data_IF_105817446901
#
_entry.id   IF_105817446901
#
_cell.length_a   1.000
_cell.length_b   1.000
_cell.length_c   1.000
_cell.angle_alpha   90.00
_cell.angle_beta   90.00
_cell.angle_gamma   90.00
#
_symmetry.space_group_name_H-M   'P 1'
#
loop_
_entity.id
_entity.type
_entity.pdbx_description
1 polymer ?
#
# COMPACT_ATOMS: atom_id res chain seq x y z
N UNK A 1 6.30 7.34 13.70
CA UNK A 1 5.83 7.63 15.06
C UNK A 1 4.36 8.72 14.58
N UNK A 2 5.62 9.64 14.57
CA UNK A 2 5.24 11.16 14.34
C UNK A 2 4.66 11.16 12.69
N UNK A 3 4.96 10.10 11.87
CA UNK A 3 4.51 10.05 10.28
C UNK A 3 2.69 9.59 10.87
N UNK A 4 2.72 8.31 11.28
CA UNK A 4 1.62 7.68 11.67
C UNK A 4 0.20 8.37 12.47
N UNK A 5 0.82 9.08 13.36
CA UNK A 5 -0.37 10.15 14.04
C UNK A 5 -0.36 11.26 13.20
N UNK A 6 0.28 11.90 12.26
CA UNK A 6 -0.25 12.74 11.10
C UNK A 6 -0.61 12.03 10.10
N UNK A 7 -0.95 10.93 9.88
CA UNK A 7 -2.04 10.40 9.00
C UNK A 7 -3.13 10.04 10.10
N UNK A 8 -3.34 10.32 11.14
CA UNK A 8 -4.42 9.77 12.30
C UNK A 8 -5.12 11.54 11.91
N UNK A 9 -4.48 12.84 11.81
CA UNK A 9 -4.83 14.28 11.98
C UNK A 9 -5.22 14.05 10.82
N UNK A 10 -4.66 14.02 9.36
CA UNK A 10 -5.01 14.04 8.14
C UNK A 10 -6.41 13.78 7.69
N UNK A 11 -7.16 12.92 8.13
CA UNK A 11 -8.27 12.14 7.95
C UNK A 11 -8.43 11.47 6.53
N UNK A 12 -7.03 10.56 6.42
CA UNK A 12 -6.78 9.40 5.32
C UNK A 12 -7.70 8.85 4.40
N UNK A 13 -8.14 9.55 3.46
CA UNK A 13 -9.09 9.11 2.64
C UNK A 13 -9.22 7.14 2.58
N UNK A 14 -7.99 6.69 2.99
CA UNK A 14 -7.65 5.24 2.92
C UNK A 14 -8.42 4.89 4.05
N UNK A 15 -9.04 5.42 5.09
CA UNK A 15 -10.32 4.72 6.26
C UNK A 15 -11.51 4.94 6.28
N UNK A 16 -12.03 5.44 4.66
CA UNK A 16 -12.71 5.71 4.73
C UNK A 16 -13.98 4.39 4.08
N UNK A 17 -14.76 3.85 5.22
CA UNK A 17 -16.03 2.68 4.68
C UNK A 17 -16.89 2.96 3.42
N UNK A 18 -17.12 4.20 3.47
CA UNK A 18 -17.40 4.97 1.90
C UNK A 18 -17.22 4.58 0.87
N UNK A 19 -15.67 5.04 0.83
CA UNK A 19 -15.09 4.49 -0.33
C UNK A 19 -15.21 2.89 -0.84
N UNK A 20 -14.64 2.20 0.09
CA UNK A 20 -14.59 0.73 0.22
C UNK A 20 -16.19 0.08 -0.10
N UNK A 21 -17.25 1.16 0.87
CA UNK A 21 -19.00 0.74 -0.21
C UNK A 21 -19.13 1.10 -1.45
N UNK A 22 -18.58 2.09 -1.91
CA UNK A 22 -18.87 2.64 -3.61
C UNK A 22 -17.91 2.08 -4.42
N UNK A 23 -17.02 1.02 -4.01
CA UNK A 23 -16.18 0.71 -5.11
C UNK A 23 -16.73 -0.78 -4.82
N UNK A 24 -17.28 -1.31 -3.94
CA UNK A 24 -18.33 -2.63 -3.98
C UNK A 24 -19.48 -2.70 -4.48
N UNK A 25 -20.11 -1.43 -4.33
CA UNK A 25 -21.53 -0.82 -5.35
C UNK A 25 -20.92 -1.08 -6.94
N UNK A 26 -20.20 -0.34 -7.16
CA UNK A 26 -19.28 -0.68 -8.58
C UNK A 26 -19.23 -1.72 -9.11
N UNK A 27 -18.20 -2.02 -8.23
CA UNK A 27 -18.24 -3.67 -8.58
C UNK A 27 -18.96 -4.65 -8.90
N UNK A 28 -20.22 -4.13 -7.91
CA UNK A 28 -21.53 -5.38 -7.93
C UNK A 28 -22.48 -4.88 -9.34
N UNK A 29 -22.20 -3.60 -9.26
CA UNK A 29 -22.94 -2.77 -10.75
C UNK A 29 -22.86 -3.25 -11.88
N UNK A 30 -21.37 -3.64 -12.19
CA UNK A 30 -20.43 -4.33 -13.21
C UNK A 30 -20.93 -5.76 -13.29
N UNK A 31 -20.77 -6.54 -12.52
CA UNK A 31 -21.23 -7.52 -12.26
C UNK A 31 -22.87 -8.06 -12.74
N UNK A 32 -23.41 -7.40 -11.84
CA UNK A 32 -24.93 -7.63 -12.75
C UNK A 32 -25.54 -7.36 -14.18
N UNK A 33 -24.91 -6.12 -14.45
CA UNK A 33 -24.52 -5.94 -16.34
C UNK A 33 -23.76 -6.57 -16.99
N UNK A 34 -22.96 -7.59 -16.68
CA UNK A 34 -21.86 -8.59 -17.19
C UNK A 34 -22.70 -9.63 -17.72
N UNK A 35 -23.46 -9.81 -18.84
CA UNK A 35 -24.06 -11.27 -19.62
C UNK A 35 -23.23 -12.38 -19.33
N UNK A 36 -24.10 -12.87 -18.66
CA UNK A 36 -23.88 -14.33 -18.69
C UNK A 36 -23.38 -15.40 -20.09
N UNK A 37 -22.17 -16.32 -20.02
CA UNK A 37 -21.82 -17.02 -20.64
C UNK A 37 -22.93 -17.77 -21.60
N UNK A 38 -24.12 -18.26 -20.43
CA UNK A 38 -24.73 -19.04 -21.26
C UNK A 38 -26.00 -18.43 -21.96
N UNK A 39 -26.00 -17.12 -22.37
CA UNK A 39 -27.18 -16.16 -23.28
C UNK A 39 -26.40 -16.63 -24.30
N UNK A 40 -25.44 -17.26 -24.83
CA UNK A 40 -24.90 -16.85 -26.14
C UNK A 40 -24.54 -17.92 -27.18
N UNK A 41 -25.06 -19.49 -26.85
CA UNK A 41 -25.93 -20.49 -27.47
C UNK A 41 -27.30 -21.04 -27.59
N UNK A 42 -27.64 -20.24 -28.30
CA UNK A 42 -29.55 -20.47 -28.70
C UNK A 42 -29.80 -21.93 -29.68
N UNK A 43 -29.98 -23.24 -29.39
CA UNK A 43 -29.55 -24.38 -30.01
C UNK A 43 -30.91 -24.30 -30.93
N UNK A 44 -31.73 -23.72 -31.83
CA UNK A 44 -32.45 -23.90 -33.07
C UNK A 44 -32.44 -22.48 -34.13
N UNK A 45 -32.60 -23.36 -35.25
CA UNK A 45 -32.38 -22.97 -36.61
C UNK A 45 -33.51 -22.40 -37.03
N UNK A 46 -34.61 -21.67 -37.08
CA UNK A 46 -35.84 -21.00 -37.31
C UNK A 46 -35.62 -19.87 -37.79
N UNK A 47 -36.65 -19.16 -38.28
CA UNK A 47 -36.97 -17.66 -38.26
C UNK A 47 -37.11 -16.66 -37.13
N UNK A 48 -38.16 -17.84 -35.90
CA UNK A 48 -38.21 -17.09 -35.03
C UNK A 48 -36.60 -17.11 -33.82
N UNK A 49 -36.21 -18.02 -34.21
CA UNK A 49 -34.92 -17.73 -33.35
C UNK A 49 -34.21 -17.04 -34.48
N UNK A 50 -34.00 -16.43 -35.51
CA UNK A 50 -33.56 -15.40 -35.70
C UNK A 50 -33.72 -13.68 -35.77
N UNK A 51 -34.96 -13.49 -35.16
CA UNK A 51 -35.63 -12.04 -34.52
C UNK A 51 -35.11 -12.53 -33.00
N UNK A 52 -35.27 -13.91 -32.31
CA UNK A 52 -35.00 -13.65 -31.12
C UNK A 52 -33.33 -13.39 -31.18
N UNK A 53 -32.77 -13.59 -31.43
CA UNK A 53 -30.92 -13.83 -31.94
C UNK A 53 -30.96 -12.40 -31.70
N UNK A 54 -31.24 -11.94 -32.78
CA UNK A 54 -31.49 -10.22 -32.59
C UNK A 54 -31.64 -9.16 -31.71
N UNK A 55 -32.69 -9.79 -31.40
CA UNK A 55 -33.22 -8.84 -29.46
C UNK A 55 -32.26 -9.40 -28.50
N UNK A 56 -31.59 -10.69 -28.76
CA UNK A 56 -30.66 -11.21 -27.71
C UNK A 56 -29.54 -10.46 -28.29
N UNK A 57 -28.65 -10.38 -29.50
CA UNK A 57 -27.63 -9.30 -29.42
C UNK A 57 -28.24 -8.17 -29.28
N UNK A 58 -29.04 -7.39 -29.43
CA UNK A 58 -29.02 -6.05 -28.79
C UNK A 58 -29.02 -5.54 -27.70
N UNK A 59 -29.89 -7.03 -26.44
CA UNK A 59 -29.69 -6.97 -25.35
C UNK A 59 -28.23 -6.97 -24.34
N UNK A 60 -27.59 -7.73 -25.27
CA UNK A 60 -25.93 -8.59 -24.82
C UNK A 60 -24.98 -7.17 -25.37
N UNK A 61 -25.63 -6.65 -26.18
CA UNK A 61 -24.49 -5.41 -26.52
C UNK A 61 -24.62 -4.04 -25.27
N UNK A 62 -26.11 -3.64 -25.74
CA UNK A 62 -26.58 -2.92 -24.18
C UNK A 62 -26.36 -3.38 -22.77
N UNK A 63 -26.50 -4.38 -22.46
CA UNK A 63 -25.65 -4.58 -21.19
C UNK A 63 -24.18 -4.78 -21.56
N UNK A 64 -23.39 -5.49 -22.42
CA UNK A 64 -22.07 -4.60 -21.97
C UNK A 64 -21.22 -3.22 -22.34
N UNK A 65 -22.22 -2.32 -22.78
CA UNK A 65 -21.86 -1.17 -23.12
C UNK A 65 -22.74 -0.52 -21.31
N UNK A 66 -23.78 -1.00 -20.89
CA UNK A 66 -23.53 -0.45 -19.62
C UNK A 66 -22.96 -1.04 -18.57
N UNK A 67 -22.48 -2.16 -18.27
CA UNK A 67 -21.26 -2.60 -17.79
C UNK A 67 -19.77 -1.71 -17.63
N UNK A 68 -19.33 -1.41 -18.98
CA UNK A 68 -18.77 -0.54 -18.79
C UNK A 68 -18.32 1.02 -18.07
N UNK A 69 -19.90 1.45 -18.12
CA UNK A 69 -20.01 2.63 -16.54
C UNK A 69 -19.40 2.32 -15.41
N UNK A 70 -20.15 1.39 -14.72
CA UNK A 70 -19.95 0.83 -13.35
C UNK A 70 -18.19 0.84 -13.20
N UNK A 71 -17.54 -0.09 -14.58
CA UNK A 71 -16.22 -0.23 -14.71
C UNK A 71 -15.22 0.80 -14.81
N UNK A 72 -16.15 2.05 -15.66
CA UNK A 72 -15.37 3.48 -15.49
C UNK A 72 -15.32 3.93 -14.24
N UNK A 73 -16.29 4.24 -13.70
CA UNK A 73 -16.60 4.30 -12.28
C UNK A 73 -15.19 4.03 -11.14
N UNK A 74 -14.83 3.02 -11.45
CA UNK A 74 -14.15 2.26 -10.11
C UNK A 74 -12.79 2.35 -10.95
N UNK A 75 -12.55 2.58 -11.77
CA UNK A 75 -11.16 2.94 -12.45
C UNK A 75 -10.93 4.41 -12.26
N UNK A 76 -11.54 5.32 -12.49
CA UNK A 76 -11.64 7.03 -12.09
C UNK A 76 -11.21 7.16 -10.64
N UNK A 77 -12.46 6.94 -9.99
CA UNK A 77 -12.34 6.44 -8.38
C UNK A 77 -11.01 5.95 -7.50
N UNK A 78 -10.43 4.81 -8.23
CA UNK A 78 -8.86 4.09 -7.58
C UNK A 78 -7.78 5.13 -8.26
N UNK A 79 -7.63 5.97 -9.11
CA UNK A 79 -6.82 6.79 -9.69
C UNK A 79 -7.18 8.00 -8.26
N UNK A 80 -8.16 8.75 -8.62
CA UNK A 80 -8.67 9.44 -7.68
C UNK A 80 -7.86 8.96 -6.03
N UNK A 81 -8.57 8.24 -5.58
CA UNK A 81 -7.59 7.48 -4.46
C UNK A 81 -6.40 7.26 -3.93
N UNK A 82 -5.75 6.94 -5.40
CA UNK A 82 -4.23 6.95 -5.55
C UNK A 82 -3.29 8.12 -5.29
N UNK A 83 -3.73 8.98 -5.99
CA UNK A 83 -3.69 10.38 -6.22
C UNK A 83 -3.64 11.03 -4.26
N UNK A 84 -5.15 10.84 -3.95
CA UNK A 84 -5.06 10.84 -2.45
C UNK A 84 -4.39 10.48 -1.71
N UNK A 85 -4.10 9.07 -1.52
CA UNK A 85 -3.44 8.76 -0.74
C UNK A 85 -1.90 9.44 -0.56
N UNK A 86 -1.30 9.75 -2.03
CA UNK A 86 0.59 10.35 -2.10
C UNK A 86 0.27 11.40 -1.59
N UNK A 87 -0.68 12.42 -1.73
CA UNK A 87 -0.68 13.39 -1.62
C UNK A 87 -0.72 13.60 0.63
N UNK A 88 -1.61 12.46 1.01
CA UNK A 88 -1.40 12.61 2.45
C UNK A 88 -0.08 11.85 2.71
N UNK A 89 0.54 11.23 2.17
CA UNK A 89 1.90 10.78 2.56
C UNK A 89 3.11 12.10 2.42
N UNK A 90 3.06 12.85 1.43
CA UNK A 90 3.62 14.66 1.93
C UNK A 90 2.84 15.39 3.31
N UNK A 91 1.99 15.65 3.17
CA UNK A 91 1.39 16.27 4.00
C UNK A 91 1.74 15.12 5.92
N UNK A 92 1.60 14.44 5.84
CA UNK A 92 1.90 13.37 6.87
C UNK A 92 3.50 13.49 7.32
N UNK A 93 4.57 13.31 6.13
CA UNK A 93 5.63 13.48 6.41
C UNK A 93 5.78 15.19 7.05
N UNK A 94 5.37 16.09 5.99
CA UNK A 94 6.07 17.32 6.77
C UNK A 94 5.58 17.54 7.83
N UNK A 95 4.26 17.32 8.44
CA UNK A 95 3.70 17.06 9.89
C UNK A 95 4.77 16.45 10.61
N UNK A 96 5.29 15.32 10.44
CA UNK A 96 6.26 14.85 11.17
C UNK A 96 7.55 15.44 11.32
N UNK A 97 8.21 16.04 10.21
CA UNK A 97 9.22 17.11 10.20
C UNK A 97 8.94 18.30 11.32
N UNK A 98 7.55 18.68 11.31
CA UNK A 98 7.13 19.73 13.09
C UNK A 98 7.25 19.05 14.07
N UNK A 99 7.55 17.65 14.01
CA UNK A 99 7.63 16.70 15.49
C UNK A 99 9.32 16.54 15.76
N UNK A 100 9.87 16.00 14.64
CA UNK A 100 11.00 15.31 14.71
C UNK A 100 12.22 15.88 14.17
N UNK A 101 12.00 17.31 13.56
CA UNK A 101 12.95 18.09 12.26
C UNK A 101 12.88 16.97 11.25
N UNK A 102 13.23 17.95 10.22
CA UNK A 102 13.73 17.59 8.96
C UNK A 102 14.38 16.83 8.59
N UNK A 103 15.92 16.67 9.15
CA UNK A 103 16.84 15.56 8.97
C UNK A 103 16.47 13.78 9.60
N UNK A 104 15.69 14.15 10.56
CA UNK A 104 15.20 12.85 11.40
C UNK A 104 13.98 12.06 10.98
N UNK A 105 13.35 12.69 9.72
CA UNK A 105 12.41 12.22 9.42
C UNK A 105 13.11 11.89 7.63
N UNK A 106 14.18 12.41 7.08
CA UNK A 106 14.36 12.42 6.22
C UNK A 106 15.74 10.77 6.36
N UNK A 107 16.38 10.78 7.38
CA UNK A 107 16.83 9.52 7.92
C UNK A 107 15.86 8.36 7.90
N UNK A 108 14.52 8.53 8.73
CA UNK A 108 14.00 7.72 9.56
C UNK A 108 13.24 6.89 7.56
N UNK A 109 12.92 7.80 6.67
CA UNK A 109 12.91 7.15 5.31
C UNK A 109 13.21 6.59 4.50
N UNK A 110 14.82 7.06 4.63
CA UNK A 110 15.91 6.34 4.17
C UNK A 110 15.88 4.70 4.33
N UNK A 111 16.15 4.65 6.34
CA UNK A 111 15.62 3.65 7.10
C UNK A 111 14.98 2.59 6.45
N UNK A 112 13.63 2.97 6.16
CA UNK A 112 11.98 2.38 5.93
C UNK A 112 12.02 1.87 4.73
N UNK A 113 12.55 2.62 3.82
CA UNK A 113 12.90 1.99 2.48
C UNK A 113 13.90 0.90 2.46
N UNK A 114 15.09 1.17 2.85
CA UNK A 114 15.88 -0.39 2.81
C UNK A 114 15.71 -1.42 3.84
N UNK A 115 14.89 -0.84 5.10
CA UNK A 115 14.61 -2.20 5.83
C UNK A 115 13.71 -2.77 4.96
N UNK A 116 12.77 -2.15 4.37
CA UNK A 116 11.29 -3.47 3.51
C UNK A 116 12.21 -4.28 2.58
N UNK A 117 12.92 -3.90 2.21
CA UNK A 117 13.27 -5.07 0.96
C UNK A 117 14.03 -6.00 1.69
N UNK A 118 15.25 -5.51 2.84
CA UNK A 118 15.83 -6.83 3.62
C UNK A 118 15.16 -7.06 4.50
N UNK A 119 14.03 -6.64 5.12
CA UNK A 119 12.94 -7.47 5.75
C UNK A 119 12.36 -8.70 5.35
N UNK A 120 11.76 -8.85 4.10
CA UNK A 120 11.34 -10.15 3.54
C UNK A 120 12.88 -11.32 3.27
N UNK A 121 14.36 -10.86 3.01
CA UNK A 121 15.01 -11.36 2.53
C UNK A 121 15.52 -12.51 4.04
N UNK A 122 15.45 -11.44 5.24
CA UNK A 122 15.46 -12.02 6.70
C UNK A 122 14.39 -13.03 6.88
N UNK A 123 13.17 -12.61 6.54
CA UNK A 123 12.05 -13.45 7.06
C UNK A 123 11.94 -14.69 6.36
N UNK A 124 12.54 -14.43 5.29
CA UNK A 124 12.62 -16.08 4.35
C UNK A 124 13.75 -17.11 4.96
N UNK A 125 14.68 -16.31 5.22
CA UNK A 125 16.06 -17.25 5.89
C UNK A 125 15.34 -17.43 7.00
N UNK A 126 14.72 -16.76 8.58
CA UNK A 126 14.09 -17.56 9.09
C UNK A 126 13.44 -18.40 9.13
N UNK A 127 12.23 -18.18 8.33
CA UNK A 127 11.30 -19.03 7.73
C UNK A 127 12.05 -20.83 6.89
N UNK A 128 12.62 -20.44 6.52
CA UNK A 128 13.61 -21.66 6.17
C UNK A 128 15.00 -21.92 6.49
N UNK A 129 15.59 -21.70 7.70
CA UNK A 129 16.55 -21.86 7.90
C UNK A 129 16.23 -22.46 9.45
N UNK A 130 17.30 -23.42 10.08
CA UNK A 130 17.35 -24.21 11.31
C UNK A 130 17.95 -23.49 11.93
N UNK A 131 18.74 -21.83 11.44
CA UNK A 131 19.52 -21.55 12.54
C UNK A 131 18.57 -20.14 13.55
N UNK A 132 19.17 -19.87 14.58
CA UNK A 132 18.53 -19.06 15.90
C UNK A 132 18.80 -17.74 15.34
N UNK A 133 18.56 -17.19 14.21
CA UNK A 133 18.28 -16.09 13.97
C UNK A 133 17.55 -14.71 14.77
N UNK A 134 18.00 -13.84 15.44
CA UNK A 134 17.05 -12.58 15.78
C UNK A 134 16.81 -12.06 14.74
N UNK A 135 15.54 -11.89 14.15
CA UNK A 135 15.02 -10.73 12.91
C UNK A 135 15.56 -9.38 13.61
N UNK A 136 15.73 -9.26 14.61
CA UNK A 136 15.64 -7.62 15.36
C UNK A 136 17.05 -6.97 15.28
N UNK A 137 17.60 -7.85 15.81
CA UNK A 137 19.43 -7.85 16.00
C UNK A 137 19.87 -7.69 14.23
N UNK A 138 19.59 -8.77 13.43
CA UNK A 138 19.74 -8.78 12.16
C UNK A 138 19.77 -7.01 11.57
N UNK A 139 18.15 -7.06 11.75
CA UNK A 139 17.66 -5.83 10.67
C UNK A 139 18.56 -4.71 11.35
N UNK A 140 18.80 -4.53 12.91
CA UNK A 140 19.20 -3.28 13.78
C UNK A 140 21.10 -3.11 12.71
N UNK A 141 21.91 -4.37 13.04
CA UNK A 141 23.24 -4.17 12.48
C UNK A 141 23.20 -3.74 10.86
N UNK A 142 22.53 -4.46 10.02
CA UNK A 142 22.17 -4.25 8.65
C UNK A 142 21.53 -2.30 8.59
N UNK A 143 20.62 -2.03 8.80
CA UNK A 143 20.36 -0.92 9.00
C UNK A 143 21.61 0.59 9.71
N UNK A 144 22.53 -0.44 10.59
CA UNK A 144 23.17 0.43 11.32
C UNK A 144 24.51 0.39 10.05
N UNK A 145 24.76 -0.20 9.93
CA UNK A 145 26.27 -0.35 8.73
C UNK A 145 26.23 0.21 7.51
N UNK A 146 24.71 0.51 7.03
CA UNK A 146 25.05 1.22 5.39
C UNK A 146 24.50 2.47 5.44
N UNK A 147 24.67 3.56 6.46
CA UNK A 147 24.24 4.71 6.64
C UNK A 147 25.02 5.35 6.00
N UNK A 148 27.01 4.81 5.43
CA UNK A 148 27.23 6.09 4.53
C UNK A 148 27.02 6.30 3.30
N UNK A 149 26.43 5.31 2.28
CA UNK A 149 26.46 5.21 0.97
C UNK A 149 24.85 5.51 0.42
N UNK A 150 24.19 6.28 -0.25
CA UNK A 150 22.76 6.67 -0.71
C UNK A 150 23.25 6.89 -2.01
N UNK A 151 22.69 5.79 -2.72
CA UNK A 151 22.73 5.89 -4.43
C UNK A 151 21.44 6.30 -4.33
N UNK A 152 21.17 6.72 -5.46
CA UNK A 152 19.84 7.46 -6.04
C UNK A 152 19.35 6.48 -6.62
N UNK A 153 18.11 5.50 -6.86
CA UNK A 153 17.54 4.20 -6.83
C UNK A 153 16.28 5.25 -8.01
N UNK A 154 16.68 5.18 -9.24
CA UNK A 154 15.36 6.44 -9.69
C UNK A 154 14.35 5.69 -10.25
N UNK A 155 13.30 5.61 -9.16
CA UNK A 155 12.04 5.00 -9.83
C UNK A 155 11.38 6.36 -10.02
N UNK A 156 10.58 6.32 -11.27
CA UNK A 156 9.56 6.83 -11.68
C UNK A 156 8.61 7.32 -11.16
N UNK A 157 8.28 8.98 -11.21
CA UNK A 157 6.76 9.05 -10.03
C UNK A 157 5.83 8.11 -11.02
N UNK A 158 5.30 7.11 -10.37
CA UNK A 158 3.67 6.48 -10.82
C UNK A 158 2.77 7.05 -10.13
N UNK A 159 1.33 6.85 -10.78
CA UNK A 159 0.04 7.50 -10.23
C UNK A 159 -0.59 6.51 -9.75
N UNK A 160 -0.41 5.27 -10.28
CA UNK A 160 -0.83 3.94 -9.66
C UNK A 160 -0.44 3.25 -8.85
N UNK A 161 0.66 4.28 -8.13
CA UNK A 161 1.14 3.82 -6.37
C UNK A 161 0.16 4.27 -5.50
N UNK A 162 0.20 3.98 -4.01
CA UNK A 162 -0.42 4.45 -3.06
C UNK A 162 0.58 5.09 -2.08
N UNK A 163 2.00 4.81 -2.53
CA UNK A 163 2.70 5.69 -1.89
C UNK A 163 3.96 6.35 -2.38
N UNK A 164 4.42 7.81 -3.08
CA UNK A 164 5.23 8.38 -3.94
C UNK A 164 6.38 7.99 -3.79
N UNK A 165 7.27 7.41 -4.63
CA UNK A 165 8.90 7.32 -4.25
C UNK A 165 9.37 8.37 -3.30
N UNK A 166 10.25 7.76 -2.74
CA UNK A 166 11.13 8.24 -1.63
C UNK A 166 11.88 9.29 -1.96
N UNK A 167 12.84 9.27 -3.27
CA UNK A 167 13.42 10.23 -3.61
C UNK A 167 12.51 11.57 -3.34
N UNK A 168 11.52 11.63 -4.09
CA UNK A 168 10.77 12.95 -4.04
C UNK A 168 10.18 13.47 -2.70
N UNK A 169 9.77 12.41 -1.92
CA UNK A 169 9.22 12.36 -0.24
C UNK A 169 10.04 13.36 0.02
N UNK A 170 12.06 13.13 -0.05
CA UNK A 170 12.96 13.58 0.57
C UNK A 170 13.50 15.03 -0.30
N UNK A 171 13.10 14.93 -1.60
CA UNK A 171 13.27 16.51 -2.14
C UNK A 171 12.44 17.34 -1.40
N UNK A 172 11.18 17.01 -1.68
CA UNK A 172 9.71 18.18 -0.75
C UNK A 172 10.53 18.43 0.58
N UNK A 173 10.87 17.44 1.51
CA UNK A 173 10.78 17.71 3.00
C UNK A 173 12.45 18.56 3.07
N UNK A 174 13.16 18.39 1.90
CA UNK A 174 14.31 19.55 1.48
C UNK A 174 14.07 20.87 1.12
N UNK A 175 13.07 20.94 0.37
CA UNK A 175 12.47 22.31 -0.15
C UNK A 175 11.78 22.88 1.22
N UNK A 176 11.12 22.05 1.70
CA UNK A 176 10.18 22.32 2.76
C UNK A 176 10.49 22.29 4.36
N UNK A 177 12.01 22.81 4.53
CA UNK A 177 12.97 22.58 5.70
C UNK A 177 11.83 23.19 6.83
N UNK A 178 12.12 22.54 7.98
CA UNK A 178 11.28 23.29 9.36
C UNK A 178 12.57 22.83 9.98
N UNK A 179 12.87 24.58 10.79
CA UNK A 179 13.74 24.66 11.94
C UNK A 179 13.78 23.99 13.05
N UNK A 180 14.42 23.16 13.39
CA UNK A 180 14.27 22.09 14.79
C UNK A 180 13.46 21.24 14.89
N UNK A 181 13.82 20.30 15.83
CA UNK A 181 12.84 19.43 16.19
C UNK A 181 12.17 19.53 17.68
N UNK A 182 10.91 19.94 17.74
CA UNK A 182 10.09 20.15 18.62
C UNK A 182 10.05 19.38 20.08
N UNK A 183 10.41 18.19 19.62
CA UNK A 183 10.77 17.02 20.46
C UNK A 183 11.78 16.30 20.22
N UNK A 184 12.88 16.04 21.18
CA UNK A 184 13.91 15.39 21.35
C UNK A 184 13.67 14.24 22.58
N UNK A 185 13.48 13.39 22.21
CA UNK A 185 13.64 12.13 23.23
C UNK A 185 14.94 11.53 23.69
N UNK A 186 14.99 11.82 24.97
CA UNK A 186 16.41 11.29 25.74
C UNK A 186 17.04 9.82 25.59
N UNK A 187 17.87 9.19 25.29
CA UNK A 187 18.12 7.86 24.78
C UNK A 187 18.02 6.86 26.11
N UNK A 188 17.97 7.28 27.11
CA UNK A 188 17.36 6.37 28.44
C UNK A 188 15.72 6.35 28.36
N UNK A 189 14.80 7.40 27.28
CA UNK A 189 13.40 6.76 27.19
C UNK A 189 13.85 5.75 26.02
N UNK A 190 14.47 5.41 25.11
CA UNK A 190 14.44 5.19 24.10
C UNK A 190 14.60 3.65 24.18
N UNK A 191 15.37 3.37 25.28
CA UNK A 191 15.82 2.71 26.27
C UNK A 191 14.72 1.98 26.84
N UNK A 192 13.59 2.55 27.37
CA UNK A 192 12.13 2.07 27.68
C UNK A 192 11.36 1.41 26.99
N UNK A 193 11.25 2.49 25.80
CA UNK A 193 10.96 1.53 24.46
C UNK A 193 11.27 0.33 23.87
N UNK A 194 12.38 0.19 23.47
CA UNK A 194 12.96 -0.64 23.78
C UNK A 194 12.97 -2.26 24.70
N UNK A 195 12.53 -1.92 25.85
CA UNK A 195 12.43 -2.69 26.59
C UNK A 195 10.90 -3.10 26.81
N UNK A 196 9.96 -2.20 26.58
CA UNK A 196 8.69 -2.32 26.47
C UNK A 196 8.05 -2.89 24.96
N UNK A 197 9.12 -3.05 23.95
CA UNK A 197 8.86 -3.55 22.88
C UNK A 197 9.49 -5.34 22.79
N UNK A 198 10.70 -5.53 23.29
CA UNK A 198 11.03 -6.96 23.62
C UNK A 198 10.52 -8.08 24.01
N UNK A 199 9.47 -7.59 24.64
CA UNK A 199 8.35 -9.34 24.89
C UNK A 199 7.77 -9.78 23.50
N UNK A 200 7.52 -8.72 22.91
CA UNK A 200 6.44 -9.15 21.44
C UNK A 200 7.98 -9.50 20.55
N UNK A 201 8.75 -9.04 20.31
CA UNK A 201 9.71 -9.00 19.19
C UNK A 201 9.58 -10.61 18.71
N UNK A 202 9.50 -11.94 20.04
CA UNK A 202 9.67 -13.29 19.69
C UNK A 202 8.32 -13.74 18.59
N UNK A 203 6.90 -13.24 19.20
CA UNK A 203 5.86 -13.60 18.49
C UNK A 203 5.35 -12.89 17.41
N UNK A 204 5.97 -11.58 16.94
CA UNK A 204 5.71 -11.14 15.10
C UNK A 204 6.93 -11.50 14.43
N UNK A 205 8.51 -12.27 15.15
CA UNK A 205 8.81 -13.12 14.64
C UNK A 205 8.30 -14.21 13.76
N UNK A 206 7.56 -14.97 14.65
CA UNK A 206 6.83 -16.31 14.16
C UNK A 206 5.75 -16.18 13.43
N UNK A 207 5.56 -15.04 13.27
CA UNK A 207 4.33 -14.62 12.74
C UNK A 207 4.46 -14.62 11.14
N UNK A 208 5.56 -13.31 11.46
CA UNK A 208 6.10 -12.98 10.09
C UNK A 208 6.45 -14.67 9.52
N UNK A 209 7.44 -15.22 9.97
CA UNK A 209 8.21 -16.88 9.76
C UNK A 209 6.27 -17.83 8.97
N UNK A 210 6.05 -17.54 9.53
CA UNK A 210 4.16 -18.60 9.43
C UNK A 210 3.68 -17.98 8.59
N UNK A 211 3.62 -16.50 8.04
CA UNK A 211 3.16 -15.77 6.98
C UNK A 211 3.78 -15.84 5.49
N UNK A 212 4.91 -16.42 6.03
CA UNK A 212 5.72 -16.34 4.47
C UNK A 212 5.95 -17.75 4.12
N UNK A 213 5.68 -18.75 5.06
CA UNK A 213 5.83 -19.99 4.73
C UNK A 213 4.30 -20.57 4.55
N UNK A 214 3.21 -20.19 4.73
CA UNK A 214 1.73 -19.73 4.24
C UNK A 214 1.70 -19.51 2.22
N UNK A 215 2.49 -18.56 2.06
CA UNK A 215 2.49 -17.99 1.22
C UNK A 215 3.38 -18.87 0.00
N UNK A 216 4.12 -19.78 0.43
CA UNK A 216 4.59 -20.31 -0.29
C UNK A 216 3.49 -21.81 -1.12
N UNK A 217 2.37 -22.10 -0.58
CA UNK A 217 1.77 -22.61 -0.56
C UNK A 217 0.14 -22.21 -1.43
N UNK A 218 -0.31 -21.26 -1.62
CA UNK A 218 -0.96 -20.33 -2.24
C UNK A 218 -0.58 -19.86 -3.20
#
# INVERSE_FOLDING_TARGET
>A
IAHELAHGVNNDPARGFFLGTAFGMLARWHMLLTPDKELTLGESGGIFDFIFNISNWITLVILLALSQVPRFGAWVMIHLFWRASQHAEYLADYLATTVSGTNAKIAALNKSQRGGDQIWGLVQKIAVGSAKINLFDELRQTINAEAETFEEDSEEARIDTTHPPTKFRVEFLRARRVAGAKLVVASSEWAEVDRELAPVQKEIQEKLAERYQRSLYY
#
